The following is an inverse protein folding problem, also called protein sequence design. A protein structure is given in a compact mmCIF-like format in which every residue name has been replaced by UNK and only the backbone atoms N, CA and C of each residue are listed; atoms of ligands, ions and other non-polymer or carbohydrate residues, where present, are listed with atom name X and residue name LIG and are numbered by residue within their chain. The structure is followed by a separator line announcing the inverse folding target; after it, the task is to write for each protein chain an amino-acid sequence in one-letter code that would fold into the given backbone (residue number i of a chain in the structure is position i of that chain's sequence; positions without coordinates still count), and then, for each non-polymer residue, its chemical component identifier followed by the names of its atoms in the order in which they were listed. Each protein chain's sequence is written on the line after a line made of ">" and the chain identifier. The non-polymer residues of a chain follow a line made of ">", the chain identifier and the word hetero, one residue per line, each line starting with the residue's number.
data_IF_165241785740
#
_entry.id   IF_165241785740
#
_cell.length_a   1.000
_cell.length_b   1.000
_cell.length_c   1.000
_cell.angle_alpha   90.00
_cell.angle_beta   90.00
_cell.angle_gamma   90.00
#
_symmetry.space_group_name_H-M   'P 1'
#
loop_
_entity.id
_entity.type
_entity.pdbx_description
1 polymer ?
#
# COMPACT_ATOMS: atom_id res chain seq x y z
N UNK A 1 -19.05 -11.52 18.24
CA UNK A 1 -18.01 -11.84 19.32
C UNK A 1 -17.82 -10.20 19.65
N UNK A 2 -17.57 -9.63 20.75
CA UNK A 2 -16.73 -8.46 21.27
C UNK A 2 -15.55 -8.43 20.52
N UNK A 3 -15.29 -7.66 19.90
CA UNK A 3 -13.84 -7.60 19.46
C UNK A 3 -13.08 -6.82 20.85
N UNK A 4 -12.27 -8.27 21.12
CA UNK A 4 -11.56 -7.74 21.95
C UNK A 4 -10.28 -6.88 22.11
N UNK A 5 -9.96 -5.89 22.95
CA UNK A 5 -8.83 -4.81 23.01
C UNK A 5 -7.51 -5.79 22.42
N UNK A 6 -7.08 -4.96 21.69
CA UNK A 6 -5.45 -5.54 20.80
C UNK A 6 -4.56 -5.27 22.63
N UNK A 7 -3.43 -6.37 22.67
CA UNK A 7 -2.85 -6.15 24.18
C UNK A 7 -1.88 -4.92 24.35
N UNK A 8 -1.47 -4.61 25.56
CA UNK A 8 -0.83 -3.30 25.93
C UNK A 8 0.82 -3.56 25.11
N UNK A 9 1.10 -4.96 24.28
CA UNK A 9 2.11 -4.86 23.56
C UNK A 9 2.43 -3.52 22.52
N UNK A 10 1.52 -3.00 21.83
CA UNK A 10 1.11 -2.41 20.96
C UNK A 10 1.34 -0.57 20.73
N UNK A 11 1.76 0.02 22.74
CA UNK A 11 2.00 1.28 22.91
C UNK A 11 3.52 1.39 23.35
N UNK A 12 4.02 -0.14 23.62
CA UNK A 12 5.52 0.10 23.77
C UNK A 12 6.24 0.12 22.35
N UNK A 13 5.66 -0.51 21.01
CA UNK A 13 5.88 -0.91 20.20
C UNK A 13 5.65 0.62 19.37
N UNK A 14 4.89 1.08 19.64
CA UNK A 14 4.42 2.43 19.05
C UNK A 14 5.00 3.38 19.05
N UNK A 15 5.59 4.19 20.97
CA UNK A 15 6.56 4.43 21.19
C UNK A 15 8.07 4.23 20.64
N UNK A 16 8.52 3.11 20.66
CA UNK A 16 9.86 2.59 20.24
C UNK A 16 10.15 2.76 18.71
N UNK A 17 9.05 3.03 18.06
CA UNK A 17 8.73 2.82 16.62
C UNK A 17 8.82 4.88 16.53
N UNK A 18 8.00 5.24 17.13
CA UNK A 18 7.93 6.95 16.93
C UNK A 18 9.93 7.70 16.86
N UNK A 19 10.08 7.20 18.42
CA UNK A 19 11.49 7.35 18.84
C UNK A 19 12.69 7.14 17.62
N UNK A 20 12.75 5.73 16.78
CA UNK A 20 13.19 5.44 15.40
C UNK A 20 13.15 6.42 14.87
N UNK A 21 11.67 6.32 14.03
CA UNK A 21 11.43 8.15 13.06
C UNK A 21 12.18 9.33 13.59
N UNK A 22 12.01 9.35 14.47
CA UNK A 22 12.63 11.38 15.38
C UNK A 22 13.71 11.07 15.03
N UNK A 23 14.74 9.73 15.18
CA UNK A 23 16.28 9.64 15.39
C UNK A 23 16.80 10.15 13.89
N UNK A 24 16.00 9.06 13.28
CA UNK A 24 16.05 8.94 11.44
C UNK A 24 16.10 10.64 10.91
N UNK A 25 15.30 11.44 11.63
CA UNK A 25 15.08 12.87 11.00
C UNK A 25 16.31 14.40 11.23
N UNK A 26 17.39 12.95 12.21
CA UNK A 26 18.39 14.36 12.65
C UNK A 26 19.13 14.11 11.06
N UNK A 27 18.95 13.50 10.05
CA UNK A 27 19.76 13.33 8.86
C UNK A 27 19.20 14.21 7.97
N UNK A 28 17.75 14.79 8.26
CA UNK A 28 16.75 15.38 7.19
C UNK A 28 16.77 16.71 6.88
N UNK A 29 17.09 17.93 6.21
CA UNK A 29 17.19 19.03 6.02
C UNK A 29 15.99 19.84 6.95
N UNK A 30 14.71 19.22 6.50
CA UNK A 30 13.40 19.96 6.66
C UNK A 30 13.19 19.88 8.36
N UNK A 31 14.01 18.65 9.09
CA UNK A 31 13.48 18.81 10.16
C UNK A 31 14.90 19.79 11.18
N UNK A 32 15.40 20.43 10.56
CA UNK A 32 16.58 21.29 11.41
C UNK A 32 16.25 22.39 11.78
N UNK A 33 14.87 22.93 11.38
CA UNK A 33 14.25 24.28 12.05
C UNK A 33 14.40 24.11 13.63
N UNK A 34 14.31 25.37 14.01
CA UNK A 34 14.09 25.49 15.62
C UNK A 34 12.64 24.77 15.94
N UNK A 35 11.69 25.03 15.15
CA UNK A 35 10.73 24.75 15.88
C UNK A 35 10.42 22.76 16.00
N UNK A 36 10.96 21.93 15.01
CA UNK A 36 10.93 20.87 15.13
C UNK A 36 12.03 20.28 15.89
N UNK A 37 13.35 21.13 16.13
CA UNK A 37 14.46 20.75 17.13
C UNK A 37 14.30 20.65 18.74
N UNK A 38 13.31 21.81 19.03
CA UNK A 38 12.58 21.67 20.35
C UNK A 38 11.65 20.89 20.68
N UNK A 39 10.53 20.37 19.49
CA UNK A 39 9.65 19.18 19.68
C UNK A 39 10.05 17.83 19.99
N UNK A 40 11.74 18.17 19.53
CA UNK A 40 12.30 16.54 19.30
C UNK A 40 13.06 16.66 20.88
N UNK A 41 13.59 17.60 21.64
CA UNK A 41 14.52 18.18 22.52
C UNK A 41 13.73 17.23 23.91
N UNK A 42 12.83 17.21 23.90
CA UNK A 42 12.46 15.96 24.88
C UNK A 42 12.54 14.57 25.24
N UNK A 43 12.83 14.14 24.14
CA UNK A 43 13.31 12.66 24.64
C UNK A 43 11.94 11.81 24.36
N UNK A 44 10.71 12.33 24.97
CA UNK A 44 9.62 11.64 25.17
C UNK A 44 8.49 12.26 24.71
N UNK A 45 8.53 12.91 23.69
CA UNK A 45 7.43 13.50 22.79
C UNK A 45 6.60 12.44 22.20
N UNK A 46 5.12 12.72 21.91
CA UNK A 46 3.97 11.70 21.37
C UNK A 46 4.27 11.99 20.01
N UNK A 47 3.74 11.13 18.98
CA UNK A 47 3.20 12.10 18.02
C UNK A 47 2.43 13.33 17.93
N UNK A 48 1.08 13.38 18.87
CA UNK A 48 0.58 14.35 19.20
C UNK A 48 0.91 15.89 19.31
N UNK A 49 2.35 15.82 19.92
CA UNK A 49 3.33 16.71 20.33
C UNK A 49 4.18 17.23 19.33
N UNK A 50 4.07 16.40 18.19
CA UNK A 50 4.78 17.18 17.09
C UNK A 50 4.48 18.31 16.19
N UNK A 51 5.08 19.25 15.72
CA UNK A 51 4.70 20.04 14.37
C UNK A 51 4.08 19.53 13.12
N UNK A 52 2.91 20.06 13.35
CA UNK A 52 2.03 19.49 11.94
C UNK A 52 2.45 20.09 10.51
N UNK A 53 3.13 19.15 9.37
CA UNK A 53 3.37 19.56 8.39
C UNK A 53 2.02 20.49 7.23
N UNK A 54 1.77 21.15 6.62
CA UNK A 54 1.04 21.78 5.92
C UNK A 54 1.17 21.31 4.38
N UNK A 55 0.22 20.98 3.62
CA UNK A 55 0.01 20.75 2.49
C UNK A 55 1.04 21.63 1.27
N UNK A 56 1.51 22.96 1.91
CA UNK A 56 1.97 23.75 1.59
C UNK A 56 3.68 23.59 1.20
N UNK A 57 4.09 23.06 2.77
CA UNK A 57 5.49 22.71 3.17
C UNK A 57 5.68 21.31 2.36
N UNK A 58 4.92 20.44 2.22
CA UNK A 58 5.03 19.14 1.52
C UNK A 58 5.37 19.03 -0.94
N UNK A 59 4.30 20.06 -0.65
CA UNK A 59 4.38 20.77 -1.56
C UNK A 59 6.08 21.71 -2.56
N UNK A 60 6.61 22.58 -1.69
CA UNK A 60 7.27 23.38 -1.45
C UNK A 60 8.85 22.10 -1.35
N UNK A 61 9.12 21.24 -0.31
CA UNK A 61 9.76 21.16 0.04
C UNK A 61 10.37 19.45 -0.57
N UNK A 62 8.64 19.05 -0.84
CA UNK A 62 8.79 16.87 -1.72
C UNK A 62 9.32 17.04 -2.59
N UNK A 63 9.54 15.78 -3.22
CA UNK A 63 10.84 14.70 -2.00
C UNK A 63 12.05 15.22 -1.43
N UNK A 64 12.89 16.31 -1.94
CA UNK A 64 14.14 16.24 -1.97
C UNK A 64 14.45 17.28 -0.12
N UNK A 65 13.46 17.99 0.21
CA UNK A 65 13.97 18.12 1.70
C UNK A 65 13.60 17.19 2.65
N UNK A 66 12.91 16.40 1.83
CA UNK A 66 12.67 14.98 3.35
C UNK A 66 13.80 14.10 2.87
N UNK A 67 14.21 14.07 2.32
CA UNK A 67 16.10 13.29 1.79
C UNK A 67 16.75 13.48 2.90
N UNK A 68 17.39 12.53 3.43
CA UNK A 68 18.91 12.79 3.83
C UNK A 68 20.15 13.46 3.28
N UNK A 69 20.70 14.55 4.11
CA UNK A 69 21.71 15.16 3.45
C UNK A 69 22.64 14.61 2.96
N UNK A 70 22.84 14.93 1.02
CA UNK A 70 23.36 14.83 0.22
C UNK A 70 23.31 13.55 -0.90
N UNK A 71 22.19 13.29 -0.24
CA UNK A 71 21.00 12.13 -1.39
C UNK A 71 20.02 12.71 -2.18
N UNK A 72 20.05 12.34 -3.26
CA UNK A 72 19.00 13.10 -4.64
C UNK A 72 17.98 12.02 -4.76
N UNK A 73 17.03 12.20 -5.10
CA UNK A 73 15.95 11.36 -5.45
C UNK A 73 16.74 11.08 -6.81
N UNK A 74 17.61 11.30 -7.78
CA UNK A 74 17.89 10.78 -9.29
C UNK A 74 18.65 9.75 -8.94
N UNK A 75 19.50 9.71 -7.59
CA UNK A 75 20.86 8.81 -7.17
C UNK A 75 20.21 7.46 -6.80
N UNK A 76 19.24 7.60 -5.95
CA UNK A 76 18.22 6.96 -5.43
C UNK A 76 17.72 5.78 -6.26
N UNK A 77 16.73 6.51 -7.48
CA UNK A 77 16.08 6.01 -8.38
C UNK A 77 17.36 5.03 -9.53
N UNK A 78 18.42 5.68 -9.86
CA UNK A 78 19.50 5.01 -10.73
C UNK A 78 20.26 4.01 -9.57
N UNK A 79 19.73 3.42 -8.46
CA UNK A 79 20.19 3.02 -7.77
C UNK A 79 18.97 1.74 -7.45
N UNK A 80 17.60 2.04 -7.61
CA UNK A 80 16.59 1.08 -7.51
C UNK A 80 16.05 1.25 -5.79
N UNK A 81 16.71 2.13 -5.15
CA UNK A 81 16.51 1.83 -3.84
C UNK A 81 15.50 2.48 -3.49
N UNK A 82 14.72 3.02 -4.52
CA UNK A 82 12.85 4.17 -3.85
C UNK A 82 12.32 4.10 -5.06
N UNK A 83 11.23 4.40 -5.36
CA UNK A 83 10.06 4.85 -6.42
C UNK A 83 9.50 6.02 -6.06
N UNK A 84 8.82 6.72 -7.02
CA UNK A 84 8.37 7.79 -7.03
C UNK A 84 6.78 8.07 -7.32
N UNK A 85 6.19 8.41 -6.45
CA UNK A 85 4.58 8.54 -6.99
C UNK A 85 4.23 10.01 -6.71
N UNK A 86 3.28 10.05 -7.41
CA UNK A 86 2.45 11.62 -7.33
C UNK A 86 1.04 11.45 -6.95
N UNK A 87 0.77 12.53 -6.40
CA UNK A 87 -0.64 12.88 -5.63
C UNK A 87 -1.65 13.19 -7.05
N UNK A 88 -2.64 12.63 -6.94
CA UNK A 88 -3.16 13.17 -8.14
C UNK A 88 -4.00 14.77 -8.01
N UNK A 89 -3.96 15.24 -7.07
CA UNK A 89 -4.63 16.81 -6.71
C UNK A 89 -5.52 17.33 -7.38
N UNK A 90 -6.75 16.79 -6.29
CA UNK A 90 -8.23 17.31 -6.61
C UNK A 90 -8.32 19.16 -6.62
N UNK A 91 -6.80 19.50 -6.35
CA UNK A 91 -6.95 20.56 -6.06
C UNK A 91 -5.62 22.01 -7.05
N UNK A 92 -5.57 20.90 -8.41
CA UNK A 92 -4.53 21.27 -9.53
C UNK A 92 -3.08 21.19 -9.26
N UNK A 93 -2.70 20.76 -7.85
CA UNK A 93 -1.48 20.76 -7.28
C UNK A 93 -0.98 19.23 -7.00
N UNK A 94 -0.62 18.41 -7.66
CA UNK A 94 0.44 17.28 -7.07
C UNK A 94 1.19 17.46 -6.42
N UNK A 95 1.16 16.42 -5.52
CA UNK A 95 2.56 16.49 -4.31
C UNK A 95 3.49 14.97 -4.95
N UNK A 96 4.56 15.23 -5.10
CA UNK A 96 6.06 14.00 -5.89
C UNK A 96 6.17 13.57 -4.27
N UNK A 97 6.27 12.39 -3.83
CA UNK A 97 6.64 11.48 -2.67
C UNK A 97 7.42 10.62 -3.23
N UNK A 98 8.48 10.10 -2.31
CA UNK A 98 9.54 8.71 -2.86
C UNK A 98 9.23 7.81 -1.58
N UNK A 99 9.24 6.87 -1.87
CA UNK A 99 9.33 5.58 -0.91
C UNK A 99 10.49 4.53 -1.18
N UNK A 100 10.57 4.22 -0.16
CA UNK A 100 11.71 2.76 -0.36
C UNK A 100 10.98 1.66 -1.42
N UNK A 101 11.90 0.92 -1.85
CA UNK A 101 11.33 0.25 -2.96
C UNK A 101 10.37 -0.97 -2.16
N UNK A 102 11.32 -1.06 -1.01
CA UNK A 102 9.98 -2.84 -0.35
C UNK A 102 8.76 -2.09 0.87
N UNK A 103 9.01 -0.42 0.85
CA UNK A 103 8.37 -0.03 2.16
C UNK A 103 6.67 -0.52 2.01
N UNK A 104 5.95 -0.56 0.60
CA UNK A 104 4.44 -0.77 0.44
C UNK A 104 4.33 -2.21 0.85
N UNK A 105 4.98 -2.89 0.52
CA UNK A 105 5.13 -4.63 1.06
C UNK A 105 5.36 -4.66 2.12
N UNK A 106 6.31 -4.10 2.93
CA UNK A 106 6.91 -3.87 4.30
C UNK A 106 5.23 -3.62 5.26
N UNK A 107 4.89 -2.61 4.45
CA UNK A 107 3.53 -1.68 5.79
C UNK A 107 2.48 -2.85 5.10
N UNK A 108 2.26 -2.91 4.25
CA UNK A 108 0.82 -3.74 3.96
C UNK A 108 1.20 -5.49 4.65
N UNK A 109 2.16 -6.33 4.68
CA UNK A 109 2.31 -7.56 5.26
C UNK A 109 2.36 -6.79 6.89
N UNK A 110 2.48 -5.90 7.51
CA UNK A 110 2.78 -5.45 8.77
C UNK A 110 1.27 -5.30 8.84
N UNK A 111 0.37 -4.49 7.88
CA UNK A 111 -1.12 -4.33 8.33
C UNK A 111 -1.50 -5.33 8.14
N UNK A 112 -1.81 -6.06 7.37
CA UNK A 112 -2.24 -7.74 7.42
C UNK A 112 -1.86 -8.63 8.79
N UNK A 113 -1.19 -8.57 8.88
CA UNK A 113 -0.89 -9.39 10.02
C UNK A 113 -1.10 -8.79 11.54
N UNK A 114 -1.60 -7.93 11.54
CA UNK A 114 -2.36 -7.05 12.82
C UNK A 114 -4.17 -7.90 12.96
N UNK A 115 -4.30 -8.51 12.29
CA UNK A 115 -5.25 -9.52 12.39
C UNK A 115 -5.51 -10.78 12.44
N UNK A 116 -5.82 -11.20 13.74
CA UNK A 116 -5.16 -12.51 14.04
C UNK A 116 -5.86 -13.81 13.13
N UNK A 117 -6.90 -13.52 12.29
CA UNK A 117 -6.77 -14.63 11.54
C UNK A 117 -5.99 -15.07 10.31
N UNK A 118 -5.99 -13.51 9.91
CA UNK A 118 -4.74 -13.09 8.47
C UNK A 118 -3.20 -13.54 9.28
N UNK A 119 -2.79 -13.39 10.82
CA UNK A 119 -1.88 -13.54 10.74
C UNK A 119 -1.77 -15.63 11.23
N UNK A 120 -3.07 -16.14 11.45
CA UNK A 120 -3.10 -17.58 11.69
C UNK A 120 -2.64 -18.41 10.24
N UNK A 121 -3.01 -17.70 9.29
CA UNK A 121 -3.44 -18.05 7.69
C UNK A 121 -1.85 -17.75 6.93
N UNK A 122 -1.00 -16.95 7.39
CA UNK A 122 0.45 -16.60 7.18
C UNK A 122 1.28 -17.91 7.97
N UNK A 123 0.80 -18.10 8.96
CA UNK A 123 1.71 -19.21 9.87
C UNK A 123 3.16 -18.41 9.61
N UNK A 124 4.13 -19.32 9.56
CA UNK A 124 5.38 -19.06 9.07
C UNK A 124 6.09 -18.40 7.55
N UNK A 125 4.91 -18.26 6.96
CA UNK A 125 5.35 -17.77 5.25
C UNK A 125 5.13 -16.11 5.57
N UNK A 126 5.73 -15.60 4.24
CA UNK A 126 6.06 -14.20 4.71
C UNK A 126 5.36 -13.80 3.37
N UNK A 127 4.55 -14.74 2.59
CA UNK A 127 3.88 -13.88 1.64
C UNK A 127 2.65 -15.26 1.52
N UNK A 128 1.56 -15.05 0.64
CA UNK A 128 0.58 -15.94 0.03
C UNK A 128 -0.09 -15.51 -1.00
N UNK A 129 -0.07 -16.53 -1.62
CA UNK A 129 -1.14 -16.22 -3.20
C UNK A 129 -2.40 -15.12 -2.84
N UNK A 130 -2.25 -13.98 -3.75
CA UNK A 130 -3.42 -13.26 -3.58
C UNK A 130 -3.98 -13.38 -4.88
N UNK A 131 -5.02 -12.47 -5.77
CA UNK A 131 -6.08 -12.68 -6.26
C UNK A 131 -6.06 -11.34 -6.46
N UNK A 132 -5.76 -10.02 -7.56
CA UNK A 132 -6.31 -8.92 -7.36
C UNK A 132 -7.21 -8.82 -8.82
N UNK A 133 -8.37 -8.18 -8.58
CA UNK A 133 -9.75 -7.72 -9.32
C UNK A 133 -9.23 -6.26 -9.83
N UNK A 134 -7.94 -5.73 -10.15
CA UNK A 134 -7.78 -4.61 -10.71
C UNK A 134 -6.72 -5.44 -12.03
N UNK A 135 -6.22 -4.11 -12.88
CA UNK A 135 -5.43 -4.63 -13.85
C UNK A 135 -4.06 -3.84 -13.68
N UNK A 136 -2.75 -4.63 -13.74
CA UNK A 136 -1.64 -4.54 -13.52
C UNK A 136 -1.48 -2.69 -13.67
N UNK A 137 -0.52 -1.95 -13.14
CA UNK A 137 -0.07 -0.90 -13.47
C UNK A 137 -1.55 0.06 -13.51
N UNK A 138 -2.65 -0.04 -12.91
CA UNK A 138 -3.50 0.74 -12.83
C UNK A 138 -3.04 1.39 -11.27
N UNK A 139 -2.95 3.12 -11.84
CA UNK A 139 -2.59 3.83 -10.56
C UNK A 139 -3.51 4.85 -10.61
N UNK A 140 -4.95 4.29 -11.04
CA UNK A 140 -6.13 5.43 -10.89
C UNK A 140 -5.96 6.64 -11.83
N UNK A 141 -4.70 6.82 -12.64
CA UNK A 141 -4.72 8.08 -13.25
C UNK A 141 -4.36 7.57 -14.66
N UNK A 142 -3.72 6.30 -14.77
CA UNK A 142 -3.14 6.06 -16.18
C UNK A 142 -3.61 3.96 -15.77
N UNK A 143 -4.53 3.75 -16.39
CA UNK A 143 -4.99 2.45 -17.01
C UNK A 143 -4.34 1.92 -18.16
N UNK A 144 -3.32 1.15 -17.94
CA UNK A 144 -2.93 0.33 -19.79
C UNK A 144 -3.61 -0.29 -20.23
N UNK A 145 -4.17 0.60 -21.44
CA UNK A 145 -5.19 -0.30 -22.84
C UNK A 145 -4.33 -1.47 -23.10
N UNK A 146 -3.86 -2.06 -22.56
CA UNK A 146 -2.83 -3.96 -23.13
C UNK A 146 -3.64 -4.64 -22.81
N UNK A 147 -3.90 -5.45 -23.84
CA UNK A 147 -4.03 -7.27 -23.55
C UNK A 147 -3.25 -7.63 -22.77
N UNK A 148 -2.57 -8.21 -21.66
CA UNK A 148 -1.68 -9.31 -21.01
C UNK A 148 -1.94 -10.12 -20.91
N UNK A 149 -1.16 -11.02 -20.92
CA UNK A 149 -0.90 -12.22 -20.93
C UNK A 149 -1.09 -12.79 -19.44
N UNK A 150 -1.53 -14.04 -19.14
CA UNK A 150 -1.80 -14.93 -17.68
C UNK A 150 0.14 -14.44 -17.01
N UNK A 151 1.22 -14.76 -17.68
CA UNK A 151 2.13 -14.33 -17.10
C UNK A 151 2.70 -12.83 -16.81
N UNK A 152 2.12 -11.65 -17.72
CA UNK A 152 2.47 -10.46 -17.73
C UNK A 152 1.36 -9.78 -16.33
N UNK A 153 0.49 -10.10 -16.11
CA UNK A 153 -0.22 -10.52 -14.92
C UNK A 153 -0.18 -11.00 -13.54
N UNK A 154 0.89 -11.81 -14.00
CA UNK A 154 1.50 -12.80 -12.40
C UNK A 154 2.79 -11.84 -11.99
N UNK A 155 2.31 -11.24 -10.77
CA UNK A 155 3.88 -10.10 -10.35
C UNK A 155 3.82 -10.77 -8.97
N UNK A 156 4.94 -11.94 -9.00
CA UNK A 156 5.62 -12.69 -7.62
C UNK A 156 4.03 -13.79 -7.15
N UNK A 157 3.76 -13.39 -5.60
CA UNK A 157 2.40 -14.41 -5.36
C UNK A 157 1.18 -13.44 -5.59
N UNK A 158 1.32 -12.33 -6.78
CA UNK A 158 -0.08 -11.61 -6.86
C UNK A 158 -0.81 -11.44 -8.22
N UNK A 159 -1.97 -12.37 -8.58
CA UNK A 159 -2.06 -12.18 -9.94
C UNK A 159 -3.42 -11.43 -9.75
N UNK A 160 -3.33 -10.66 -11.48
CA UNK A 160 -4.24 -9.54 -11.84
C UNK A 160 -5.27 -10.28 -12.89
N UNK A 161 -6.43 -10.69 -12.07
CA UNK A 161 -7.42 -11.10 -13.18
C UNK A 161 -8.41 -9.97 -13.76
N UNK A 162 -8.49 -8.89 -13.45
CA UNK A 162 -9.13 -8.28 -14.35
C UNK A 162 -8.04 -7.67 -15.34
N UNK A 163 -8.87 -7.48 -16.55
CA UNK A 163 -8.17 -6.90 -17.64
C UNK A 163 -8.95 -6.18 -18.08
N UNK A 164 -10.04 -5.57 -17.90
CA UNK A 164 -10.94 -4.39 -18.37
C UNK A 164 -10.83 -3.24 -18.02
N UNK A 165 -10.35 -2.32 -18.85
CA UNK A 165 -9.91 -0.54 -18.93
C UNK A 165 -11.08 -0.29 -17.47
N UNK A 166 -12.22 -0.42 -18.04
CA UNK A 166 -13.41 0.43 -17.99
C UNK A 166 -14.37 -0.39 -16.90
N UNK A 167 -14.26 -0.26 -15.36
CA UNK A 167 -15.00 -1.15 -14.38
C UNK A 167 -16.26 -1.38 -14.63
N UNK A 168 -17.04 -0.48 -14.98
CA UNK A 168 -18.71 -1.10 -15.33
C UNK A 168 -18.65 -1.42 -16.28
N UNK A 169 -17.47 -1.93 -17.47
CA UNK A 169 -17.59 -3.21 -18.39
C UNK A 169 -17.68 -4.93 -18.23
N UNK A 170 -17.98 -5.29 -17.03
CA UNK A 170 -17.89 -6.39 -16.90
C UNK A 170 -19.07 -7.09 -16.63
N UNK A 171 -19.15 -7.23 -18.58
CA UNK A 171 -20.13 -8.53 -18.67
C UNK A 171 -19.69 -9.66 -18.04
N UNK A 172 -20.71 -10.56 -18.57
CA UNK A 172 -20.90 -12.33 -17.76
C UNK A 172 -20.16 -13.26 -18.20
N UNK A 173 -19.35 -12.71 -19.21
CA UNK A 173 -18.44 -13.88 -20.20
C UNK A 173 -17.34 -13.35 -19.10
N UNK A 174 -16.59 -12.09 -18.56
CA UNK A 174 -15.63 -11.59 -18.42
C UNK A 174 -15.38 -11.96 -16.99
N UNK A 175 -16.37 -11.84 -16.22
CA UNK A 175 -16.73 -12.36 -14.75
C UNK A 175 -16.33 -14.25 -14.54
N UNK A 176 -17.08 -14.13 -15.63
CA UNK A 176 -16.63 -16.61 -15.45
C UNK A 176 -15.26 -16.85 -16.09
N UNK A 177 -14.51 -15.90 -16.74
CA UNK A 177 -12.93 -15.75 -16.73
C UNK A 177 -12.12 -15.54 -15.73
N UNK A 178 -12.63 -14.43 -14.79
CA UNK A 178 -11.96 -14.00 -13.32
C UNK A 178 -12.31 -15.46 -12.62
N UNK A 179 -13.62 -15.56 -12.23
CA UNK A 179 -13.28 -16.94 -11.89
C UNK A 179 -13.21 -18.07 -11.89
N UNK A 180 -13.10 -18.70 -13.22
CA UNK A 180 -11.89 -19.61 -13.84
C UNK A 180 -10.32 -19.36 -12.98
N UNK A 181 -9.68 -18.19 -13.30
CA UNK A 181 -8.67 -17.89 -13.34
C UNK A 181 -8.36 -17.55 -11.22
N UNK A 182 -9.28 -16.93 -10.93
CA UNK A 182 -8.90 -17.14 -9.11
C UNK A 182 -9.29 -18.74 -8.53
N UNK A 183 -9.86 -20.03 -9.22
CA UNK A 183 -10.55 -21.04 -9.07
C UNK A 183 -9.01 -21.68 -9.21
N UNK A 184 -8.41 -21.24 -9.88
CA UNK A 184 -6.80 -21.96 -10.54
C UNK A 184 -5.61 -21.75 -10.30
N UNK A 185 -5.95 -20.32 -9.31
CA UNK A 185 -5.01 -19.65 -8.93
C UNK A 185 -4.77 -20.23 -7.09
N UNK A 186 -6.07 -20.40 -6.39
CA UNK A 186 -6.16 -20.43 -5.32
C UNK A 186 -5.20 -19.80 -4.11
N UNK A 187 -6.08 -18.34 -4.29
CA UNK A 187 -5.49 -17.14 -3.76
C UNK A 187 -5.64 -17.73 -2.01
N UNK A 188 -5.00 -17.50 -1.15
CA UNK A 188 -5.28 -17.31 0.32
C UNK A 188 -6.08 -15.44 0.17
N UNK A 189 -6.01 -14.33 -1.32
CA UNK A 189 -6.70 -13.41 -0.60
C UNK A 189 -7.33 -12.81 -1.75
N UNK A 190 -8.48 -12.39 -1.78
CA UNK A 190 -8.55 -11.38 -2.94
C UNK A 190 -8.91 -9.88 -2.63
N UNK A 191 -7.86 -9.64 -3.45
CA UNK A 191 -7.55 -7.87 -2.87
C UNK A 191 -8.76 -7.19 -4.41
N UNK A 192 -9.60 -6.63 -3.87
CA UNK A 192 -10.78 -5.79 -4.39
C UNK A 192 -11.29 -4.91 -3.74
N UNK A 193 -11.31 -3.97 -4.82
CA UNK A 193 -12.58 -2.75 -4.24
C UNK A 193 -14.18 -3.07 -4.29
N UNK A 194 -14.84 -2.46 -3.36
CA UNK A 194 -15.88 -2.99 -3.08
C UNK A 194 -17.48 -2.92 -3.98
N UNK A 195 -16.93 -2.04 -5.42
CA UNK A 195 -18.17 -2.12 -6.40
C UNK A 195 -17.93 -3.49 -7.12
N UNK A 196 -16.03 -3.68 -8.04
CA UNK A 196 -15.86 -5.19 -8.19
C UNK A 196 -16.23 -5.79 -7.39
N UNK A 197 -15.63 -6.46 -6.40
CA UNK A 197 -16.27 -7.35 -5.27
C UNK A 197 -17.66 -7.76 -4.94
N UNK A 198 -18.29 -6.66 -5.35
CA UNK A 198 -19.77 -7.01 -5.42
C UNK A 198 -20.44 -7.73 -6.61
N UNK A 199 -20.42 -7.46 -7.66
CA UNK A 199 -20.55 -7.81 -9.01
C UNK A 199 -19.83 -9.26 -9.28
N UNK A 200 -18.50 -9.33 -8.77
CA UNK A 200 -17.69 -10.60 -8.63
C UNK A 200 -18.33 -11.49 -7.49
N UNK A 201 -19.01 -11.20 -6.34
CA UNK A 201 -19.68 -12.19 -5.52
C UNK A 201 -21.16 -12.66 -6.42
N UNK A 202 -22.22 -11.85 -6.65
CA UNK A 202 -23.19 -11.52 -7.57
C UNK A 202 -23.31 -12.77 -8.19
N UNK A 203 -21.66 -12.48 -9.25
CA UNK A 203 -21.35 -13.72 -10.43
C UNK A 203 -21.67 -15.00 -9.82
N UNK A 204 -20.81 -14.77 -9.34
CA UNK A 204 -20.38 -16.64 -8.77
C UNK A 204 -21.37 -17.10 -7.80
N UNK A 205 -22.38 -16.18 -6.96
CA UNK A 205 -23.85 -16.84 -6.65
C UNK A 205 -24.71 -17.49 -7.51
N UNK A 206 -24.96 -16.21 -8.32
CA UNK A 206 -25.63 -17.19 -9.37
C UNK A 206 -25.33 -17.82 -10.47
N UNK A 207 -24.13 -17.89 -10.56
CA UNK A 207 -23.74 -19.18 -11.16
C UNK A 207 -23.20 -20.63 -10.59
N UNK A 208 -23.41 -20.43 -9.04
CA UNK A 208 -23.25 -21.15 -7.91
C UNK A 208 -21.35 -21.90 -8.32
N UNK A 209 -20.73 -20.71 -8.36
CA UNK A 209 -19.52 -20.88 -8.21
C UNK A 209 -19.01 -20.53 -6.39
N UNK A 210 -18.01 -21.36 -6.18
CA UNK A 210 -17.75 -21.55 -4.74
C UNK A 210 -16.36 -22.00 -4.83
N UNK A 211 -15.24 -20.98 -4.23
CA UNK A 211 -14.04 -21.22 -4.06
C UNK A 211 -13.89 -21.73 -2.51
N UNK A 212 -12.72 -22.57 -2.49
CA UNK A 212 -11.98 -23.21 -1.33
C UNK A 212 -11.97 -22.20 -0.16
N UNK A 213 -12.58 -22.34 0.88
CA UNK A 213 -11.99 -21.17 2.52
C UNK A 213 -10.83 -21.99 3.01
#
# INVERSE_FOLDING_TARGET
>A
MPLTSPPVARASDEAARLQAAITQTAGVPFYHSDHWQAAFADGSAQLADLPRITKSQLREHSPEGFLPAGLTVESLLARGLIEEESTSGTSGASVRVVFGKTWWAEQELRALLRDPFVAECFGDRTSLRRAVLTTPGCSGVSCYNRWLNLEQRTLGDSRYVNQTRIPFSLGDDKLAVMADEVAAWEPAFLDVDPVHGAWFALHCERHGRRFPS
#
